data_IF_569892529622
#
_entry.id   IF_569892529622
#
_cell.length_a   1.000
_cell.length_b   1.000
_cell.length_c   1.000
_cell.angle_alpha   90.00
_cell.angle_beta   90.00
_cell.angle_gamma   90.00
#
_symmetry.space_group_name_H-M   'P 1'
#
loop_
_entity.id
_entity.type
_entity.pdbx_description
1 polymer ?
#
# COMPACT_ATOMS: atom_id res chain seq x y z
N UNK A 1 4.39 -2.41 1.56
CA UNK A 1 5.51 -2.26 1.21
C UNK A 1 6.71 -2.14 2.09
N UNK A 2 8.35 -2.69 2.20
CA UNK A 2 8.91 -2.90 2.52
C UNK A 2 9.98 -2.16 2.13
N UNK A 3 11.10 -1.43 2.53
CA UNK A 3 12.56 -1.21 1.63
C UNK A 3 13.72 -0.89 2.85
N UNK A 4 14.83 -1.63 2.67
CA UNK A 4 15.86 -1.34 3.17
C UNK A 4 15.43 -2.07 4.55
N UNK A 5 14.62 -3.18 4.79
CA UNK A 5 14.15 -3.83 5.94
C UNK A 5 13.28 -3.16 6.84
N UNK A 6 12.64 -1.99 6.43
CA UNK A 6 11.79 -0.79 6.66
C UNK A 6 10.06 -0.52 6.15
N UNK A 7 9.35 -0.31 6.78
CA UNK A 7 8.27 -0.44 6.16
C UNK A 7 7.97 1.08 5.41
N UNK A 8 7.77 1.06 3.90
CA UNK A 8 7.38 1.96 3.38
C UNK A 8 6.15 2.66 3.05
N UNK A 9 5.68 3.68 3.55
CA UNK A 9 4.60 4.40 3.18
C UNK A 9 4.43 5.54 2.98
N UNK A 10 3.28 6.37 2.06
CA UNK A 10 3.31 7.36 1.29
C UNK A 10 2.19 8.18 1.43
N UNK A 11 2.85 9.30 1.59
CA UNK A 11 1.80 10.54 2.02
C UNK A 11 0.89 11.08 0.88
N UNK A 12 -0.42 11.28 0.62
CA UNK A 12 -0.98 12.07 0.00
C UNK A 12 -0.68 13.79 -0.40
N UNK A 13 -0.81 14.61 -1.24
CA UNK A 13 -0.43 15.71 -1.19
C UNK A 13 -1.62 16.41 -0.56
N UNK A 14 -2.85 15.78 -0.67
CA UNK A 14 -3.74 16.68 0.67
C UNK A 14 -4.01 16.03 1.81
N UNK A 15 -3.16 15.65 2.48
CA UNK A 15 -3.05 14.96 4.09
C UNK A 15 -1.53 15.04 4.12
N UNK A 16 -1.93 15.05 6.08
CA UNK A 16 -1.15 15.18 6.99
C UNK A 16 -0.56 13.45 7.11
N UNK A 17 -1.51 12.35 6.12
CA UNK A 17 -1.14 11.29 7.16
C UNK A 17 -0.44 9.97 6.06
N UNK A 18 0.06 9.19 6.83
CA UNK A 18 0.44 8.21 5.93
C UNK A 18 -0.45 6.88 5.81
N UNK A 19 -0.04 6.08 4.77
CA UNK A 19 -0.66 5.18 4.07
C UNK A 19 0.12 4.39 3.28
N UNK A 20 -0.88 3.30 3.24
CA UNK A 20 0.11 1.84 1.69
C UNK A 20 -0.20 2.32 0.55
N UNK A 21 0.56 1.96 -0.51
CA UNK A 21 0.11 2.63 -1.42
C UNK A 21 -0.72 0.95 -2.30
N UNK A 22 -1.64 2.15 -2.99
CA UNK A 22 -2.55 1.36 -3.49
C UNK A 22 -3.58 1.96 -4.33
N UNK A 23 -4.80 1.52 -5.06
CA UNK A 23 -5.45 2.00 -5.33
C UNK A 23 -6.43 1.53 -6.30
N UNK A 24 -7.19 2.09 -7.31
CA UNK A 24 -8.30 0.97 -7.72
C UNK A 24 -7.81 0.46 -9.07
N UNK A 25 -8.43 -0.51 -9.39
CA UNK A 25 -8.04 -1.35 -10.55
C UNK A 25 -8.54 -1.12 -11.85
N UNK A 26 -8.01 -0.87 -12.89
CA UNK A 26 -8.90 -0.09 -13.61
C UNK A 26 -9.14 -1.17 -14.42
N UNK A 27 -9.85 -0.82 -16.28
CA UNK A 27 -10.66 -1.61 -16.77
C UNK A 27 -9.77 -2.22 -17.32
N UNK A 28 -9.69 -3.88 -17.22
CA UNK A 28 -9.06 -4.66 -18.13
C UNK A 28 -7.87 -5.20 -17.65
N UNK A 29 -7.56 -4.32 -16.36
CA UNK A 29 -6.56 -4.85 -15.52
C UNK A 29 -6.49 -6.40 -14.90
N UNK A 30 -5.05 -7.05 -14.10
CA UNK A 30 -5.17 -7.81 -13.31
C UNK A 30 -5.36 -7.10 -12.40
N UNK A 31 -5.75 -7.67 -10.80
CA UNK A 31 -4.76 -6.95 -9.79
C UNK A 31 -4.10 -6.88 -9.68
N UNK A 32 -3.04 -8.00 -9.54
CA UNK A 32 -1.38 -8.09 -9.97
C UNK A 32 -1.09 -6.82 -10.37
N UNK A 33 -1.32 -6.35 -11.42
CA UNK A 33 -0.66 -5.59 -12.64
C UNK A 33 -1.33 -4.41 -12.21
N UNK A 34 -2.38 -3.57 -11.40
CA UNK A 34 -2.75 -2.50 -10.70
C UNK A 34 -2.06 -2.83 -9.65
N UNK A 35 -1.87 -3.74 -8.78
CA UNK A 35 -0.62 -3.89 -7.60
C UNK A 35 0.44 -2.95 -8.01
N UNK A 36 1.25 -3.62 -9.01
CA UNK A 36 2.38 -3.13 -9.49
C UNK A 36 2.96 -1.26 -10.03
N UNK A 37 1.21 -1.11 -10.36
CA UNK A 37 1.53 -0.02 -10.84
C UNK A 37 1.44 1.17 -9.88
N UNK A 38 0.54 0.87 -8.81
CA UNK A 38 0.14 2.06 -7.88
C UNK A 38 1.62 1.56 -7.25
N UNK A 39 1.71 0.36 -6.96
CA UNK A 39 3.25 1.20 -6.49
C UNK A 39 4.06 1.85 -6.64
N UNK A 40 4.76 1.85 -8.05
CA UNK A 40 5.49 2.61 -8.99
C UNK A 40 5.09 4.31 -8.65
N UNK A 41 3.40 4.25 -8.85
CA UNK A 41 3.11 5.69 -9.35
C UNK A 41 3.00 6.58 -7.60
N UNK A 42 2.85 5.51 -6.69
CA UNK A 42 2.97 6.33 -5.47
C UNK A 42 4.23 6.26 -4.71
N UNK A 43 5.13 5.26 -5.05
CA UNK A 43 6.67 5.36 -4.09
C UNK A 43 7.70 5.38 -4.98
N UNK A 44 7.15 5.23 -6.75
CA UNK A 44 8.51 5.61 -7.34
C UNK A 44 9.53 4.06 -7.08
N UNK A 45 8.67 2.79 -6.53
CA UNK A 45 9.34 1.55 -6.65
C UNK A 45 9.75 1.10 -8.18
N UNK A 46 11.05 0.39 -8.57
CA UNK A 46 11.35 0.31 -10.59
C UNK A 46 12.37 -1.28 -9.92
N UNK A 47 12.37 -1.83 -8.80
CA UNK A 47 12.74 -2.97 -8.75
C UNK A 47 12.31 -3.73 -7.15
N UNK A 48 11.52 -4.82 -7.54
CA UNK A 48 10.77 -5.43 -6.46
C UNK A 48 10.35 -6.13 -6.52
N UNK A 49 9.86 -7.34 -5.39
CA UNK A 49 9.27 -8.58 -5.57
C UNK A 49 8.28 -8.42 -4.49
N UNK A 50 7.02 -8.66 -5.11
CA UNK A 50 5.76 -8.68 -4.98
C UNK A 50 4.78 -9.97 -4.98
N UNK A 51 4.25 -10.70 -4.10
CA UNK A 51 2.94 -11.02 -3.79
C UNK A 51 2.04 -11.40 -3.12
N UNK A 52 0.91 -11.79 -3.78
CA UNK A 52 -0.51 -11.91 -2.59
C UNK A 52 -0.18 -11.84 -1.14
N UNK A 53 -1.08 -11.08 -0.05
CA UNK A 53 -0.61 -11.39 1.23
C UNK A 53 -1.83 -12.26 1.59
N UNK A 54 -3.49 -11.08 0.74
CA UNK A 54 -4.71 -11.64 1.51
C UNK A 54 -5.82 -10.80 0.65
N UNK A 55 -7.11 -11.41 0.55
CA UNK A 55 -8.01 -10.73 0.10
C UNK A 55 -8.99 -9.60 1.32
N UNK A 56 -9.18 -9.14 1.24
CA UNK A 56 -9.75 -7.90 1.93
C UNK A 56 -11.33 -7.45 1.80
N UNK A 57 -11.88 -6.98 2.54
CA UNK A 57 -13.26 -6.65 2.53
C UNK A 57 -13.79 -5.21 3.12
N UNK A 58 -14.02 -3.83 2.12
CA UNK A 58 -14.54 -2.94 3.20
C UNK A 58 -15.87 -2.30 2.46
N UNK A 59 -16.49 -2.04 3.67
CA UNK A 59 -17.79 -1.87 3.32
C UNK A 59 -17.88 0.12 4.27
N UNK A 60 -19.33 0.43 3.42
CA UNK A 60 -19.65 1.05 4.49
C UNK A 60 -20.79 1.19 5.24
N UNK A 61 -21.33 1.58 6.52
CA UNK A 61 -22.23 0.88 7.27
C UNK A 61 -23.08 1.36 6.71
N UNK A 62 -24.53 0.51 7.09
CA UNK A 62 -25.57 1.48 6.21
C UNK A 62 -26.28 1.67 4.88
N UNK A 63 -24.55 1.34 4.03
CA UNK A 63 -25.24 1.18 2.80
C UNK A 63 -24.77 0.12 1.92
N UNK A 64 -25.24 -0.24 0.62
CA UNK A 64 -24.79 -1.27 -0.16
C UNK A 64 -23.52 -0.59 -1.00
N UNK A 65 -22.16 -0.16 -0.02
CA UNK A 65 -21.17 0.23 -1.26
C UNK A 65 -20.17 -0.98 -0.47
N UNK A 66 -20.01 -1.82 -1.27
CA UNK A 66 -18.99 -2.70 -0.75
C UNK A 66 -17.75 -2.55 -1.85
N UNK A 67 -16.53 -2.52 -1.07
CA UNK A 67 -15.39 -3.11 -1.83
C UNK A 67 -14.69 -3.68 -1.75
N UNK A 68 -14.29 -5.05 -2.58
CA UNK A 68 -13.01 -5.79 -2.18
C UNK A 68 -12.40 -5.84 -2.86
N UNK A 69 -11.28 -6.67 -2.47
CA UNK A 69 -9.71 -6.26 -2.84
C UNK A 69 -9.02 -7.28 -2.75
N UNK A 70 -7.43 -7.18 -3.46
CA UNK A 70 -6.62 -7.72 -2.96
C UNK A 70 -5.19 -7.31 -2.31
N UNK A 71 -4.86 -7.27 -1.01
CA UNK A 71 -3.42 -7.18 -0.42
C UNK A 71 -2.23 -8.01 -0.87
N UNK A 72 -1.22 -6.89 -1.47
CA UNK A 72 0.32 -7.56 -2.01
C UNK A 72 0.89 -6.93 -1.11
N UNK A 73 1.82 -8.04 -0.55
CA UNK A 73 3.27 -7.50 0.32
C UNK A 73 4.53 -7.52 -1.13
N UNK A 74 4.85 -6.26 -0.94
CA UNK A 74 6.26 -6.08 -1.76
C UNK A 74 7.10 -5.73 -1.11
N UNK A 75 8.60 -6.28 -1.07
CA UNK A 75 9.60 -6.00 -1.15
C UNK A 75 10.52 -5.39 -2.14
N UNK A 76 10.89 -3.71 -1.85
CA UNK A 76 11.03 -2.62 -2.77
C UNK A 76 13.23 -3.09 -2.67
N UNK A 77 13.61 -3.46 -3.57
CA UNK A 77 14.84 -3.35 -3.92
C UNK A 77 15.45 -2.07 -4.29
N UNK A 78 14.61 -0.88 -5.05
CA UNK A 78 15.27 -0.23 -5.94
C UNK A 78 14.02 1.04 -6.02
N UNK A 79 14.68 1.89 -5.30
CA UNK A 79 13.49 3.27 -5.40
C UNK A 79 13.94 3.88 -6.35
N UNK A 80 13.17 4.57 -7.27
CA UNK A 80 13.37 5.51 -8.14
C UNK A 80 12.59 7.25 -7.37
N UNK A 81 13.08 8.04 -8.57
CA UNK A 81 11.83 9.16 -8.01
C UNK A 81 10.09 9.30 -7.99
N UNK A 82 9.84 9.55 -7.58
CA UNK A 82 8.29 9.42 -7.58
C UNK A 82 7.93 10.41 -8.70
N UNK A 83 6.84 9.12 -9.22
CA UNK A 83 6.54 9.83 -10.35
C UNK A 83 5.16 10.80 -10.32
N UNK A 84 4.92 12.08 -11.47
CA UNK A 84 4.05 13.07 -11.18
C UNK A 84 2.50 12.11 -10.33
N UNK A 85 2.36 12.56 -9.69
CA UNK A 85 1.30 12.10 -8.84
C UNK A 85 0.31 12.20 -7.93
N UNK A 86 -0.40 11.82 -6.94
CA UNK A 86 -1.04 12.24 -6.41
C UNK A 86 -0.22 12.25 -4.70
N UNK A 87 0.97 11.48 -4.91
CA UNK A 87 1.51 11.63 -3.35
C UNK A 87 2.76 12.19 -3.36
N UNK A 88 2.69 12.91 -2.21
CA UNK A 88 3.87 13.84 -1.74
C UNK A 88 5.10 13.70 -1.38
N UNK A 89 5.10 12.61 -0.80
CA UNK A 89 6.32 11.99 -0.55
C UNK A 89 6.13 10.44 0.16
N UNK A 90 7.28 9.86 -0.14
CA UNK A 90 7.35 8.45 0.50
C UNK A 90 8.27 8.30 2.16
N UNK A 91 8.24 7.87 2.99
CA UNK A 91 8.97 7.72 4.17
C UNK A 91 9.21 6.10 4.80
N UNK A 92 10.39 5.66 4.74
CA UNK A 92 10.66 4.79 5.45
C UNK A 92 10.17 4.76 7.38
N UNK A 93 9.58 3.66 7.89
CA UNK A 93 9.35 3.48 9.29
C UNK A 93 10.03 2.08 10.14
N UNK A 94 10.36 2.16 11.26
CA UNK A 94 11.13 0.83 11.43
C UNK A 94 9.68 0.31 12.49
N UNK A 95 8.78 1.19 12.44
CA UNK A 95 7.42 0.49 13.56
C UNK A 95 6.51 1.78 12.75
N UNK A 96 5.23 1.14 12.70
CA UNK A 96 4.25 2.19 11.70
C UNK A 96 4.13 3.43 12.82
N UNK A 97 3.89 4.74 12.30
CA UNK A 97 3.36 5.45 12.95
C UNK A 97 1.88 5.70 13.45
N UNK A 98 1.73 6.71 14.51
CA UNK A 98 0.18 7.12 14.95
C UNK A 98 -0.80 8.16 13.77
N UNK A 99 -0.23 8.70 12.99
CA UNK A 99 -1.12 9.56 12.41
C UNK A 99 -0.94 8.49 10.95
N UNK A 100 -1.69 7.37 10.55
CA UNK A 100 -2.36 6.84 9.54
C UNK A 100 -3.62 7.30 8.97
N UNK A 101 -3.74 7.34 7.63
CA UNK A 101 -4.58 7.37 7.11
C UNK A 101 -6.33 6.25 7.19
N UNK A 102 -5.48 5.07 7.39
CA UNK A 102 -6.84 4.21 7.65
C UNK A 102 -5.70 3.47 9.47
N UNK A 103 -6.34 3.91 10.03
CA UNK A 103 -5.72 3.34 11.57
C UNK A 103 -6.46 2.24 11.94
N UNK A 104 -7.57 1.92 11.70
CA UNK A 104 -8.27 1.05 11.96
C UNK A 104 -8.01 -0.34 10.70
N UNK A 105 -7.44 -0.21 9.66
CA UNK A 105 -7.31 -1.34 8.54
C UNK A 105 -5.33 -1.52 8.63
N UNK A 106 -4.91 -0.10 8.44
CA UNK A 106 -3.57 -0.66 8.27
C UNK A 106 -2.23 -1.31 9.39
N UNK A 107 -3.04 -1.19 10.60
CA UNK A 107 -2.21 -2.08 11.68
C UNK A 107 -2.63 -3.63 11.27
N UNK A 108 -3.64 -3.85 10.90
CA UNK A 108 -4.22 -4.99 11.25
C UNK A 108 -3.56 -5.84 10.04
N UNK A 109 -2.95 -5.73 8.69
CA UNK A 109 -2.59 -5.71 7.56
C UNK A 109 -1.31 -5.61 8.06
N UNK A 110 -0.63 -4.90 9.00
CA UNK A 110 1.42 -5.41 9.09
C UNK A 110 1.08 -6.56 9.85
N UNK A 111 0.48 -6.93 11.03
CA UNK A 111 -0.12 -7.89 12.05
C UNK A 111 -0.05 -9.07 11.48
N UNK A 112 -0.79 -9.22 10.13
CA UNK A 112 -1.16 -10.52 9.73
C UNK A 112 0.27 -10.83 9.15
N UNK A 113 0.91 -9.47 8.47
CA UNK A 113 2.23 -9.99 6.94
C UNK A 113 2.93 -10.29 8.10
N UNK A 114 3.54 -9.90 9.55
CA UNK A 114 4.31 -10.42 10.57
C UNK A 114 4.05 -11.66 11.17
N UNK A 115 2.58 -12.19 11.61
CA UNK A 115 2.60 -13.27 11.82
C UNK A 115 2.99 -14.82 10.95
N UNK A 116 2.46 -14.21 9.76
CA UNK A 116 2.72 -14.81 8.71
C UNK A 116 4.29 -14.96 7.92
N UNK A 117 5.09 -14.36 8.42
CA UNK A 117 6.25 -14.24 8.06
C UNK A 117 7.05 -15.24 8.84
N UNK A 118 7.55 -16.30 7.82
CA UNK A 118 8.28 -17.56 8.03
C UNK A 118 10.13 -16.66 7.82
#
# INVERSE_FOLDING_TARGET
SEYEGNILLSRHKKRTTWETQGGHIEFGEEPLEAAKRELYEESGAIDFEIEPLCDYWAGVEGTDDWANGMVFHAIIRKLGDIPKSEMAEIKQFDELPQNLTYPDITPVLFQYLFENRK
#
